data_IF_374999685866
#
_entry.id   IF_374999685866
#
_cell.length_a   1.000
_cell.length_b   1.000
_cell.length_c   1.000
_cell.angle_alpha   90.00
_cell.angle_beta   90.00
_cell.angle_gamma   90.00
#
_symmetry.space_group_name_H-M   'P 1'
#
loop_
_entity.id
_entity.type
_entity.pdbx_description
1 polymer ?
#
# COMPACT_ATOMS: atom_id res chain seq x y z
N UNK A 1 -0.36 -16.01 10.53
CA UNK A 1 0.14 -14.19 10.83
C UNK A 1 -0.43 -13.55 9.48
N UNK A 2 -0.76 -13.51 8.77
CA UNK A 2 -1.23 -12.72 7.69
C UNK A 2 -2.96 -12.40 8.21
N UNK A 3 -3.43 -13.05 8.24
CA UNK A 3 -5.25 -13.05 8.96
C UNK A 3 -5.24 -12.47 10.15
N UNK A 4 -4.43 -12.58 11.42
CA UNK A 4 -4.64 -12.25 12.73
C UNK A 4 -3.95 -11.12 12.80
N UNK A 5 -3.09 -10.44 11.53
CA UNK A 5 -2.54 -8.90 11.04
C UNK A 5 -3.93 -8.04 10.99
N UNK A 6 -4.62 -8.94 9.55
CA UNK A 6 -6.21 -8.15 9.08
C UNK A 6 -6.80 -8.29 10.36
N UNK A 7 -6.84 -8.96 11.36
CA UNK A 7 -8.28 -8.95 12.67
C UNK A 7 -7.78 -7.87 13.38
N UNK A 8 -6.45 -7.34 13.40
CA UNK A 8 -6.44 -6.36 14.77
C UNK A 8 -6.91 -5.20 13.67
N UNK A 9 -7.14 -3.52 15.30
CA UNK A 9 -7.60 -3.10 14.53
C UNK A 9 -6.72 -1.81 14.82
N UNK A 10 -5.42 -1.85 15.13
CA UNK A 10 -4.26 -1.08 14.84
C UNK A 10 -3.33 -2.04 14.19
N UNK A 11 -2.24 -0.95 13.62
CA UNK A 11 -1.09 -1.66 12.85
C UNK A 11 0.27 -1.04 13.35
N UNK A 12 0.97 -2.31 13.67
CA UNK A 12 2.46 -1.58 13.75
C UNK A 12 2.98 -1.62 12.67
N UNK A 13 4.47 -0.32 12.10
CA UNK A 13 5.09 -0.24 11.30
C UNK A 13 5.49 -1.59 10.26
N UNK A 14 6.30 -2.85 11.42
CA UNK A 14 6.71 -3.97 11.06
C UNK A 14 5.71 -4.75 10.58
N UNK A 15 4.02 -4.81 11.19
CA UNK A 15 3.14 -4.97 10.21
C UNK A 15 2.64 -4.83 8.96
N UNK A 16 3.46 -3.54 8.96
CA UNK A 16 2.80 -2.65 8.13
C UNK A 16 3.43 -2.58 6.74
N UNK A 17 5.08 -3.09 6.76
CA UNK A 17 6.03 -3.48 6.36
C UNK A 17 5.47 -4.97 5.53
N UNK A 18 5.54 -5.69 6.16
CA UNK A 18 5.16 -7.15 6.39
C UNK A 18 3.80 -7.69 4.81
N UNK A 19 2.65 -6.51 5.38
CA UNK A 19 1.25 -6.53 4.38
C UNK A 19 1.69 -5.52 2.92
N UNK A 20 2.66 -4.69 2.99
CA UNK A 20 3.26 -3.67 1.65
C UNK A 20 3.97 -4.67 0.78
N UNK A 21 4.39 -5.74 1.51
CA UNK A 21 5.78 -6.82 0.94
C UNK A 21 5.03 -7.95 0.54
N UNK A 22 3.97 -8.48 1.17
CA UNK A 22 2.67 -9.18 0.95
C UNK A 22 2.13 -9.15 -0.55
N UNK A 23 1.36 -7.90 -0.63
CA UNK A 23 1.11 -6.67 -1.76
C UNK A 23 1.95 -7.04 -2.96
N UNK A 24 3.13 -6.51 -2.79
CA UNK A 24 3.91 -6.33 -3.93
C UNK A 24 4.79 -7.72 -4.27
N UNK A 25 5.27 -8.56 -3.79
CA UNK A 25 5.13 -10.16 -3.84
C UNK A 25 3.77 -10.77 -5.04
N UNK A 26 2.71 -10.03 -5.15
CA UNK A 26 1.11 -10.49 -5.71
C UNK A 26 0.94 -11.64 -5.14
N UNK A 27 1.46 -12.15 -3.72
CA UNK A 27 0.79 -13.66 -3.01
C UNK A 27 -0.08 -12.81 -2.69
N UNK A 28 -1.60 -13.66 -2.73
CA UNK A 28 -2.77 -13.12 -2.07
C UNK A 28 -3.53 -11.62 -1.91
N UNK A 29 -2.64 -11.11 -3.02
CA UNK A 29 -2.71 -9.79 -2.77
C UNK A 29 -4.38 -9.16 -2.95
N UNK A 30 -5.06 -9.62 -3.89
CA UNK A 30 -6.48 -9.37 -3.90
C UNK A 30 -7.27 -9.84 -2.55
N UNK A 31 -7.23 -10.75 -2.10
CA UNK A 31 -7.45 -10.63 -0.85
C UNK A 31 -7.27 -9.74 0.39
N UNK A 32 -5.93 -9.68 -0.01
CA UNK A 32 -5.02 -8.59 1.36
C UNK A 32 -5.69 -7.36 0.98
N UNK A 33 -5.54 -6.68 -0.02
CA UNK A 33 -6.46 -5.50 -0.60
C UNK A 33 -7.79 -5.13 -0.35
N UNK A 34 -8.74 -6.04 -0.53
CA UNK A 34 -9.60 -6.21 -0.20
C UNK A 34 -10.47 -6.15 1.23
N UNK A 35 -9.11 -6.82 2.53
CA UNK A 35 -9.17 -6.88 3.69
C UNK A 35 -8.82 -5.75 4.33
N UNK A 36 -7.55 -4.99 3.77
CA UNK A 36 -7.09 -3.55 3.90
C UNK A 36 -8.52 -2.79 3.17
N UNK A 37 -10.01 -2.45 2.73
CA UNK A 37 -10.20 -1.31 2.27
C UNK A 37 -11.16 -1.27 3.76
N UNK A 38 -11.64 -2.38 4.18
CA UNK A 38 -12.54 -2.68 5.57
C UNK A 38 -11.96 -1.93 6.50
N UNK A 39 -10.77 -1.42 6.77
CA UNK A 39 -9.89 -0.98 7.66
C UNK A 39 -9.98 0.63 8.03
N UNK A 40 -9.69 0.99 9.13
CA UNK A 40 -9.86 2.57 9.24
C UNK A 40 -8.91 3.04 8.45
N UNK A 41 -8.78 4.51 8.42
CA UNK A 41 -7.97 5.66 8.11
C UNK A 41 -6.73 5.43 8.23
N UNK A 42 -6.26 4.98 9.59
CA UNK A 42 -4.59 5.32 9.75
C UNK A 42 -3.82 3.80 9.94
N UNK A 43 -4.96 2.52 9.93
CA UNK A 43 -4.15 1.26 9.36
C UNK A 43 -3.90 1.13 7.69
N UNK A 44 -4.91 1.65 7.06
CA UNK A 44 -4.72 2.02 5.34
C UNK A 44 -3.50 2.99 5.15
N UNK A 45 -3.69 4.11 5.92
CA UNK A 45 -2.45 5.20 5.68
C UNK A 45 -0.68 4.15 6.07
N UNK A 46 -0.96 3.61 7.17
CA UNK A 46 0.67 2.88 7.58
C UNK A 46 0.62 1.85 6.37
N UNK A 47 0.20 1.19 5.80
CA UNK A 47 0.33 0.16 4.74
C UNK A 47 0.32 1.24 3.62
N UNK A 48 -0.07 2.16 3.21
CA UNK A 48 0.26 2.69 1.90
C UNK A 48 1.46 3.37 2.02
N UNK A 49 2.18 3.73 3.32
CA UNK A 49 3.11 4.57 3.50
C UNK A 49 4.47 3.41 2.69
N UNK A 50 4.74 2.67 3.39
CA UNK A 50 4.94 1.25 3.36
C UNK A 50 5.40 0.83 1.72
N UNK A 51 4.01 0.92 1.22
CA UNK A 51 3.89 0.62 -0.22
C UNK A 51 4.74 1.70 -0.92
N UNK A 52 4.07 2.80 -1.16
CA UNK A 52 4.72 4.24 -1.71
C UNK A 52 6.20 3.84 -1.75
N UNK A 53 6.49 4.23 -0.57
CA UNK A 53 8.37 3.84 -0.18
C UNK A 53 9.14 2.75 -0.50
N UNK A 54 8.43 1.59 -0.63
CA UNK A 54 8.71 -0.09 -1.54
C UNK A 54 8.87 0.62 -3.23
N UNK A 55 7.52 0.91 -3.57
CA UNK A 55 7.46 1.18 -4.62
C UNK A 55 8.54 2.21 -5.30
N UNK A 56 8.24 3.53 -4.96
CA UNK A 56 9.77 4.56 -5.09
C UNK A 56 10.95 4.02 -4.67
N UNK A 57 11.52 3.36 -3.66
CA UNK A 57 12.58 2.87 -3.41
C UNK A 57 13.30 1.51 -4.58
N UNK A 58 11.93 0.51 -5.27
CA UNK A 58 12.43 -0.40 -5.67
C UNK A 58 11.33 -0.59 -6.86
N UNK A 59 11.17 0.82 -8.13
CA UNK A 59 10.10 0.41 -9.20
C UNK A 59 10.06 -1.42 -10.08
N UNK A 60 11.43 -1.89 -9.66
CA UNK A 60 10.97 -3.23 -10.67
C UNK A 60 10.43 -4.19 -9.60
N UNK A 61 9.78 -4.23 -8.58
CA UNK A 61 9.41 -4.73 -7.81
C UNK A 61 8.36 -5.09 -8.68
N UNK A 62 7.29 -3.97 -8.93
CA UNK A 62 6.09 -4.02 -9.64
C UNK A 62 6.22 -5.11 -11.16
N UNK A 63 7.49 -5.68 -11.49
CA UNK A 63 7.31 -6.40 -12.48
C UNK A 63 7.11 -8.37 -12.76
N UNK A 64 7.11 -8.37 -11.03
CA UNK A 64 6.54 -9.63 -10.57
C UNK A 64 5.25 -9.26 -10.53
N UNK A 65 4.53 -8.34 -10.39
CA UNK A 65 3.28 -8.60 -10.92
C UNK A 65 2.68 -8.28 -11.94
N UNK A 66 1.16 -9.29 -12.39
CA UNK A 66 0.23 -9.80 -13.60
C UNK A 66 -0.15 -8.16 -13.18
N UNK A 67 -0.86 -7.66 -14.95
CA UNK A 67 -1.71 -6.18 -15.08
C UNK A 67 -2.77 -6.18 -14.33
N UNK A 68 -3.54 -7.36 -14.06
CA UNK A 68 -4.46 -7.19 -13.44
C UNK A 68 -4.45 -6.61 -11.97
N UNK A 69 -3.33 -7.43 -11.12
CA UNK A 69 -2.59 -7.06 -9.99
C UNK A 69 -2.34 -5.90 -9.95
N UNK A 70 -1.41 -5.10 -10.77
CA UNK A 70 -0.81 -3.61 -10.88
C UNK A 70 -2.11 -3.02 -10.74
N UNK A 71 -2.99 -2.96 -12.35
CA UNK A 71 -4.37 -2.65 -11.83
C UNK A 71 -5.09 -2.45 -10.55
N UNK A 72 -5.18 -3.15 -9.57
CA UNK A 72 -5.74 -3.62 -8.46
C UNK A 72 -4.76 -2.34 -7.44
N UNK A 73 -3.58 -2.74 -7.66
CA UNK A 73 -2.70 -1.82 -6.60
C UNK A 73 -3.05 -0.13 -6.87
N UNK A 74 -2.86 0.04 -8.14
CA UNK A 74 -2.97 1.11 -8.94
C UNK A 74 -4.50 1.73 -8.11
N UNK A 75 -5.12 1.18 -8.17
CA UNK A 75 -6.83 1.30 -7.51
C UNK A 75 -7.18 1.80 -6.39
N UNK A 76 -6.27 0.74 -5.50
CA UNK A 76 -5.80 0.90 -4.26
C UNK A 76 -5.56 2.01 -3.76
N UNK A 77 -4.17 2.20 -4.37
CA UNK A 77 -3.38 3.58 -3.77
C UNK A 77 -4.12 4.99 -3.77
N UNK A 78 -4.87 5.12 -5.46
CA UNK A 78 -5.30 6.64 -5.72
C UNK A 78 -6.30 6.32 -4.89
N UNK A 79 -7.03 5.40 -4.53
CA UNK A 79 -8.74 6.04 -3.61
C UNK A 79 -8.48 6.10 -2.11
N UNK A 80 -6.73 6.09 -1.73
CA UNK A 80 -6.52 6.29 -0.69
C UNK A 80 -5.75 7.35 -0.47
N UNK A 81 -5.84 8.70 -0.95
CA UNK A 81 -5.03 9.73 -1.26
C UNK A 81 -4.10 10.64 0.97
N UNK A 82 -3.20 10.74 0.78
CA UNK A 82 -3.08 10.93 1.99
C UNK A 82 -3.70 12.20 2.23
N UNK A 83 -3.87 12.03 4.01
CA UNK A 83 -4.78 13.24 4.36
C UNK A 83 -4.05 14.53 5.00
N UNK A 84 -3.86 15.46 4.27
CA UNK A 84 -3.70 16.89 4.90
C UNK A 84 -3.32 17.33 6.02
N UNK A 85 -4.05 17.12 7.07
CA UNK A 85 -4.23 17.12 8.50
C UNK A 85 -2.81 16.68 9.09
N UNK A 86 -1.91 15.64 8.18
CA UNK A 86 -0.93 14.61 8.82
C UNK A 86 0.45 15.87 8.96
N UNK A 87 1.05 15.68 9.80
CA UNK A 87 2.44 16.55 9.82
C UNK A 87 3.40 16.36 8.79
N UNK A 88 3.03 14.80 8.36
CA UNK A 88 3.89 14.47 7.27
C UNK A 88 3.47 14.48 5.87
N UNK A 89 2.17 15.36 6.11
CA UNK A 89 1.19 15.30 4.59
C UNK A 89 2.48 15.41 3.14
N UNK A 90 3.59 16.66 3.40
CA UNK A 90 4.05 16.60 2.16
C UNK A 90 5.00 15.88 1.75
N UNK A 91 5.71 15.20 2.48
CA UNK A 91 6.38 13.99 2.02
C UNK A 91 5.83 12.92 1.73
N UNK A 92 4.40 12.07 2.36
CA UNK A 92 3.55 11.15 2.11
C UNK A 92 2.77 11.49 0.81
N UNK A 93 2.55 12.84 0.26
CA UNK A 93 2.09 13.10 -0.70
C UNK A 93 2.57 12.97 -1.87
N UNK A 94 4.32 13.14 -1.74
CA UNK A 94 5.11 13.04 -2.96
C UNK A 94 5.21 11.86 -3.38
N UNK A 95 5.17 11.08 -2.02
CA UNK A 95 5.50 9.40 -2.33
C UNK A 95 4.79 9.05 -3.01
N UNK A 96 3.33 9.12 -2.43
CA UNK A 96 2.20 8.80 -2.81
C UNK A 96 2.11 9.07 -4.51
N UNK A 97 2.19 10.14 -5.01
CA UNK A 97 2.51 10.93 -5.82
C UNK A 97 3.14 9.79 -7.24
N UNK A 98 4.52 9.69 -6.57
CA UNK A 98 5.61 9.17 -7.24
C UNK A 98 5.85 7.96 -7.23
N UNK A 99 4.69 7.15 -6.24
CA UNK A 99 4.32 5.37 -6.42
C UNK A 99 3.61 5.36 -7.46
N UNK A 100 2.08 6.28 -7.77
CA UNK A 100 1.07 6.37 -8.50
C UNK A 100 1.85 6.07 -10.43
N UNK A 101 3.22 7.30 -10.35
CA UNK A 101 3.89 7.12 -11.87
C UNK A 101 4.55 6.09 -11.82
N UNK A 102 4.70 5.11 -11.37
CA UNK A 102 5.56 4.32 -11.39
C UNK A 102 4.92 2.65 -11.62
N UNK A 103 3.43 3.34 -11.56
CA UNK A 103 2.20 2.10 -11.60
C UNK A 103 1.49 2.86 -12.87
N UNK A 104 1.61 3.63 -13.25
CA UNK A 104 0.90 4.12 -15.20
C UNK A 104 2.08 3.42 -15.95
N UNK A 105 1.12 2.80 -16.52
CA UNK A 105 1.70 1.81 -17.61
C UNK A 105 1.88 2.49 -19.12
#
# INVERSE_FOLDING_TARGET
MLQSLLKSDSISNNAAGYLASTILNGKEMANTIRSLDSKNHEYKSAVLSELSTNIVANPIILEVLDPASKKQLHDFIIKNPPTSRSQSFSNQNDEWKRALNSLEL
#
